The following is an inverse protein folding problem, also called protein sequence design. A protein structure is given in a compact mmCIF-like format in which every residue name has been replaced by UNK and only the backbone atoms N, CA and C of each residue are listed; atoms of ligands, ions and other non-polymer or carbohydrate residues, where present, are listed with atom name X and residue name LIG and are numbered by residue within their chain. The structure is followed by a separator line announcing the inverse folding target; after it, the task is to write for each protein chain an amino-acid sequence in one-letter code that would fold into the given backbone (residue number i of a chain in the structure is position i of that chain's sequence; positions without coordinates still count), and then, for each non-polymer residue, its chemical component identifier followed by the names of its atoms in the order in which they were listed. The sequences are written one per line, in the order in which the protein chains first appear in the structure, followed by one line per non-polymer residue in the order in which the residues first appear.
data_IF_846616687326
#
_entry.id   IF_846616687326
#
_cell.length_a   1.000
_cell.length_b   1.000
_cell.length_c   1.000
_cell.angle_alpha   90.00
_cell.angle_beta   90.00
_cell.angle_gamma   90.00
#
_symmetry.space_group_name_H-M   'P 1'
#
loop_
_entity.id
_entity.type
_entity.pdbx_description
1 polymer ?
#
# COMPACT_ATOMS: atom_id res chain seq x y z
N UNK A 1 13.63 1.85 14.11
CA UNK A 1 13.37 0.34 13.72
C UNK A 1 12.63 0.01 12.27
N UNK A 2 12.92 -0.47 11.55
CA UNK A 2 12.01 -0.94 10.14
C UNK A 2 10.82 -1.84 10.30
N UNK A 3 10.28 -1.61 9.62
CA UNK A 3 8.85 -2.64 9.65
C UNK A 3 9.08 -3.61 9.80
N UNK A 4 9.78 -4.30 9.04
CA UNK A 4 10.21 -5.92 9.11
C UNK A 4 10.80 -6.10 10.94
N UNK A 5 11.65 -5.02 11.63
CA UNK A 5 12.08 -4.93 13.55
C UNK A 5 10.92 -5.29 14.11
N UNK A 6 9.36 -4.45 13.36
CA UNK A 6 8.69 -4.53 14.39
C UNK A 6 7.78 -5.67 14.38
N UNK A 7 7.38 -6.00 12.99
CA UNK A 7 6.76 -7.45 12.65
C UNK A 7 7.93 -8.52 13.30
N UNK A 8 8.67 -8.62 13.30
CA UNK A 8 9.78 -9.46 14.17
C UNK A 8 9.17 -9.33 15.72
N UNK A 9 9.25 -8.57 16.52
CA UNK A 9 8.85 -8.11 17.82
C UNK A 9 7.77 -8.37 18.15
N UNK A 10 6.38 -8.61 17.22
CA UNK A 10 4.96 -8.75 17.13
C UNK A 10 5.07 -10.54 17.44
N UNK A 11 5.79 -10.91 16.17
CA UNK A 11 5.73 -11.91 16.12
C UNK A 11 6.45 -12.86 17.76
N UNK A 12 7.64 -12.46 17.90
CA UNK A 12 8.15 -12.82 19.26
C UNK A 12 7.23 -12.39 20.77
N UNK A 13 6.58 -11.54 20.38
CA UNK A 13 5.50 -11.01 21.92
C UNK A 13 4.35 -12.58 21.51
N UNK A 14 3.95 -12.54 20.39
CA UNK A 14 2.75 -13.65 20.51
C UNK A 14 2.99 -14.80 21.13
N UNK A 15 4.31 -15.46 20.64
CA UNK A 15 4.99 -16.54 21.09
C UNK A 15 5.06 -16.90 22.49
N UNK A 16 5.85 -15.50 23.02
CA UNK A 16 5.93 -15.37 24.46
C UNK A 16 5.00 -14.93 25.15
N UNK A 17 3.23 -15.10 24.55
CA UNK A 17 2.55 -14.90 25.30
C UNK A 17 1.45 -15.97 25.30
N UNK A 18 1.85 -17.46 24.97
CA UNK A 18 1.13 -18.41 24.81
C UNK A 18 0.20 -18.67 25.75
N UNK A 19 -1.26 -18.51 25.24
CA UNK A 19 -1.13 -18.88 23.72
C UNK A 19 -1.65 -18.51 23.21
N UNK A 20 -1.92 -17.19 23.74
CA UNK A 20 -2.10 -15.80 23.08
C UNK A 20 -2.39 -14.71 23.91
N UNK A 21 -2.35 -12.99 23.69
CA UNK A 21 -2.59 -12.01 24.53
C UNK A 21 -4.44 -12.01 24.84
N UNK A 22 -4.52 -12.25 25.83
CA UNK A 22 -6.66 -11.43 25.94
C UNK A 22 -6.50 -9.93 25.68
N UNK A 23 -5.76 -9.14 25.82
CA UNK A 23 -5.83 -7.78 25.01
C UNK A 23 -4.54 -7.23 25.13
N UNK A 24 -4.78 -6.39 23.96
CA UNK A 24 -3.76 -5.74 22.98
C UNK A 24 -3.84 -4.47 23.49
N UNK A 25 -2.85 -4.00 24.64
CA UNK A 25 -2.83 -1.84 25.11
C UNK A 25 -2.33 -1.42 24.07
N UNK A 26 -2.92 -0.66 23.09
CA UNK A 26 -2.54 0.68 22.22
C UNK A 26 -1.64 1.68 23.46
N UNK A 27 -0.83 2.24 23.43
CA UNK A 27 -0.34 3.03 24.32
C UNK A 27 -0.42 4.25 23.38
N UNK A 28 -1.16 5.46 23.37
CA UNK A 28 -0.87 6.82 22.74
C UNK A 28 -0.37 7.90 23.50
N UNK A 29 0.63 8.26 23.68
CA UNK A 29 1.13 9.76 24.69
C UNK A 29 0.06 10.70 24.08
N UNK A 30 -0.56 11.20 24.44
CA UNK A 30 -1.02 12.58 24.50
C UNK A 30 -0.04 14.04 24.47
N UNK A 31 0.08 14.61 23.68
CA UNK A 31 0.88 16.15 23.44
C UNK A 31 2.14 15.98 22.36
N UNK A 32 1.78 14.60 21.60
CA UNK A 32 2.47 14.97 20.95
C UNK A 32 2.21 14.13 19.58
N UNK A 33 0.89 14.14 18.94
CA UNK A 33 0.08 12.92 17.92
C UNK A 33 0.46 13.46 16.67
N UNK A 34 1.43 13.21 16.21
CA UNK A 34 2.11 13.65 14.85
C UNK A 34 1.52 12.72 14.08
N UNK A 35 1.59 13.43 12.37
CA UNK A 35 1.13 12.98 11.50
C UNK A 35 1.80 11.11 11.10
N UNK A 36 2.91 11.23 11.68
CA UNK A 36 4.25 10.03 11.48
C UNK A 36 3.50 9.04 12.66
N UNK A 37 3.03 9.45 13.50
CA UNK A 37 2.97 8.64 14.88
C UNK A 37 1.26 8.25 14.61
N UNK A 38 -0.01 9.11 13.62
CA UNK A 38 -0.53 8.45 12.91
C UNK A 38 -0.79 7.39 12.47
N UNK A 39 0.68 7.80 10.90
CA UNK A 39 0.65 6.54 10.03
C UNK A 39 1.64 4.99 10.78
N UNK A 40 1.95 5.26 11.50
CA UNK A 40 2.54 4.27 12.32
C UNK A 40 1.28 3.23 13.25
N UNK A 41 0.20 4.07 13.82
CA UNK A 41 -1.00 3.32 14.60
C UNK A 41 -1.35 2.64 13.44
N UNK A 42 -1.80 3.15 12.31
CA UNK A 42 -2.99 2.60 11.06
C UNK A 42 -1.84 1.62 10.43
N UNK A 43 -0.55 1.61 10.48
CA UNK A 43 0.20 0.57 9.99
C UNK A 43 0.28 -1.15 11.07
N UNK A 44 1.05 -0.65 12.08
CA UNK A 44 0.65 -1.56 13.18
C UNK A 44 -1.32 -2.16 12.89
N UNK A 45 -2.10 -1.18 13.19
CA UNK A 45 -3.26 -2.13 12.92
C UNK A 45 -3.79 -2.88 11.82
N UNK A 46 -3.22 -2.43 10.86
CA UNK A 46 -3.52 -2.71 9.37
C UNK A 46 -2.60 -4.18 9.72
N UNK A 47 -1.61 -4.11 10.02
CA UNK A 47 -0.91 -5.28 10.09
C UNK A 47 -1.39 -6.66 11.13
N UNK A 48 -1.93 -6.07 12.13
CA UNK A 48 -2.59 -6.86 13.17
C UNK A 48 -4.13 -7.52 12.58
N UNK A 49 -4.60 -6.75 11.88
CA UNK A 49 -5.87 -7.39 10.90
C UNK A 49 -7.07 -6.81 12.01
N UNK A 50 -7.95 -6.95 11.25
CA UNK A 50 -9.71 -7.05 11.33
C UNK A 50 -9.92 -8.02 12.48
N UNK A 51 -9.58 -8.78 12.97
CA UNK A 51 -9.53 -9.80 13.80
C UNK A 51 -9.02 -9.08 15.50
N UNK A 52 -7.58 -8.36 15.18
CA UNK A 52 -7.07 -7.74 16.43
C UNK A 52 -8.03 -6.29 17.04
N UNK A 53 -9.01 -5.89 16.46
CA UNK A 53 -9.67 -5.10 16.63
C UNK A 53 -10.50 -5.70 17.78
N UNK A 54 -10.96 -6.53 18.39
CA UNK A 54 -11.69 -7.06 19.21
C UNK A 54 -10.64 -7.86 20.37
N UNK A 55 -9.51 -7.76 20.38
CA UNK A 55 -8.56 -7.57 21.15
C UNK A 55 -7.88 -6.70 22.16
N UNK A 56 -7.86 -5.36 21.22
CA UNK A 56 -7.38 -4.05 21.06
C UNK A 56 -8.01 -3.18 22.22
N UNK A 57 -7.17 -2.70 23.10
CA UNK A 57 -7.52 -1.35 23.91
C UNK A 57 -6.78 -0.26 23.96
N UNK A 58 -7.21 1.18 23.39
CA UNK A 58 -6.32 2.10 23.48
C UNK A 58 -6.34 3.04 24.52
N UNK A 59 -5.03 2.95 25.62
CA UNK A 59 -4.66 3.35 26.55
C UNK A 59 -3.71 5.05 26.23
N UNK A 60 -4.73 6.11 26.46
CA UNK A 60 -3.96 7.21 26.75
C UNK A 60 -3.32 7.83 28.19
N UNK A 61 -2.21 8.38 27.35
CA UNK A 61 -1.23 8.38 28.61
C UNK A 61 -1.22 9.95 28.56
N UNK A 62 -0.26 10.48 29.22
CA UNK A 62 -0.04 12.36 29.25
C UNK A 62 -1.40 12.89 29.28
N UNK A 63 -2.04 13.01 30.09
CA UNK A 63 -3.63 13.31 30.43
C UNK A 63 -3.50 14.79 31.23
N UNK A 64 -2.51 14.29 32.05
CA UNK A 64 -2.09 15.21 33.05
C UNK A 64 -1.75 16.90 32.47
N UNK A 65 -1.48 16.49 31.25
CA UNK A 65 -0.73 17.54 30.28
C UNK A 65 -1.88 17.94 29.51
N UNK A 66 -3.52 17.99 29.44
CA UNK A 66 -3.77 18.48 28.40
C UNK A 66 -4.32 19.07 28.74
N UNK A 67 -4.68 19.62 29.89
CA UNK A 67 -5.06 20.49 30.44
C UNK A 67 -7.26 20.63 30.66
N UNK A 68 -7.46 19.68 29.84
CA UNK A 68 -8.49 19.32 29.79
C UNK A 68 -9.25 17.67 29.80
N UNK A 69 -10.32 17.44 30.02
CA UNK A 69 -10.78 16.18 29.60
C UNK A 69 -10.80 15.12 28.25
N UNK A 70 -10.24 13.67 28.44
CA UNK A 70 -10.06 13.06 26.96
C UNK A 70 -11.33 13.21 26.06
N UNK A 71 -12.57 13.40 26.41
CA UNK A 71 -13.56 13.79 25.80
C UNK A 71 -13.78 15.08 24.98
N UNK A 72 -12.65 16.31 25.52
CA UNK A 72 -13.15 17.77 24.96
C UNK A 72 -11.88 17.46 24.01
N UNK A 73 -10.88 16.30 24.48
CA UNK A 73 -9.58 16.53 23.33
C UNK A 73 -10.15 15.59 21.95
N UNK A 74 -10.94 14.32 22.29
CA UNK A 74 -11.07 13.84 21.46
C UNK A 74 -12.01 14.50 20.25
N UNK A 75 -13.17 15.31 20.50
CA UNK A 75 -14.14 16.07 20.04
C UNK A 75 -13.22 17.39 19.31
N UNK A 76 -11.95 17.59 19.84
CA UNK A 76 -11.34 19.00 19.59
C UNK A 76 -10.19 18.18 17.92
N UNK A 77 -10.30 16.86 18.23
CA UNK A 77 -9.19 16.18 17.28
C UNK A 77 -10.19 14.98 16.14
N UNK A 78 -10.94 15.26 15.44
CA UNK A 78 -11.41 14.39 14.71
C UNK A 78 -11.29 13.16 14.13
N UNK A 79 -9.48 13.14 13.92
CA UNK A 79 -8.75 12.38 13.00
C UNK A 79 -8.82 10.81 14.32
N UNK A 80 -8.20 11.91 15.75
CA UNK A 80 -7.63 10.50 16.88
C UNK A 80 -9.41 10.38 17.07
N UNK A 81 -10.83 10.79 17.16
CA UNK A 81 -11.71 10.48 17.20
C UNK A 81 -12.34 9.40 15.79
N UNK A 82 -12.10 9.46 14.68
CA UNK A 82 -11.92 8.19 14.10
C UNK A 82 -11.04 6.90 13.72
N UNK A 83 -10.05 7.24 14.44
CA UNK A 83 -9.10 6.22 14.74
C UNK A 83 -9.50 5.01 15.84
N UNK A 84 -10.51 5.99 16.83
CA UNK A 84 -11.27 4.98 17.72
C UNK A 84 -12.67 4.32 17.03
N UNK A 85 -12.93 5.12 16.21
CA UNK A 85 -14.49 4.88 15.66
C UNK A 85 -14.40 3.74 14.67
N UNK A 86 -13.52 4.00 13.82
CA UNK A 86 -12.54 2.86 12.94
C UNK A 86 -12.58 1.70 13.68
N UNK A 87 -12.29 1.50 14.89
CA UNK A 87 -11.61 0.23 15.42
C UNK A 87 -12.38 -0.28 16.20
N UNK A 88 -13.83 0.22 16.96
CA UNK A 88 -14.94 -0.21 17.82
C UNK A 88 -14.25 -0.47 19.07
N UNK A 89 -13.24 0.49 19.52
CA UNK A 89 -12.15 0.11 20.50
C UNK A 89 -12.30 0.50 21.70
N UNK A 90 -12.81 -0.14 22.89
CA UNK A 90 -12.72 0.95 24.33
C UNK A 90 -11.28 1.54 24.08
N UNK A 91 -10.97 2.68 24.50
CA UNK A 91 -10.04 3.15 25.22
C UNK A 91 -10.37 4.14 26.97
N UNK A 92 -9.16 4.36 27.79
CA UNK A 92 -8.99 4.46 28.67
C UNK A 92 -7.33 5.75 29.09
N UNK A 93 -8.41 6.99 29.37
CA UNK A 93 -7.47 7.93 30.02
C UNK A 93 -6.57 7.61 31.32
N UNK A 94 -4.96 7.57 31.51
CA UNK A 94 -4.01 7.68 32.29
C UNK A 94 -3.08 8.30 32.54
N UNK A 95 -3.08 8.69 33.89
CA UNK A 95 -2.06 9.28 34.66
C UNK A 95 -0.71 8.60 34.86
N UNK A 96 0.30 8.79 34.46
CA UNK A 96 1.76 8.50 34.81
C UNK A 96 2.30 9.00 35.86
N UNK A 97 1.61 9.83 36.45
CA UNK A 97 1.92 11.00 37.42
C UNK A 97 1.47 10.98 38.63
N UNK A 98 0.00 10.43 38.66
CA UNK A 98 -1.05 10.13 40.24
C UNK A 98 -0.52 8.30 40.53
N UNK A 99 0.86 8.29 40.88
CA UNK A 99 0.83 6.78 41.54
C UNK A 99 0.05 6.14 42.68
N UNK A 100 -0.38 7.07 43.29
CA UNK A 100 -1.13 6.77 44.08
C UNK A 100 -2.93 6.42 44.07
N UNK A 101 -3.05 6.81 42.99
CA UNK A 101 -4.28 6.78 42.47
C UNK A 101 -4.76 5.48 41.89
N UNK A 102 -5.06 4.25 42.96
CA UNK A 102 -5.49 3.12 42.62
C UNK A 102 -6.67 3.11 41.62
N UNK A 103 -7.43 3.55 41.19
CA UNK A 103 -8.86 3.64 41.12
C UNK A 103 -8.46 3.64 39.32
N UNK A 104 -7.55 4.52 39.04
CA UNK A 104 -7.13 3.95 37.39
C UNK A 104 -7.05 2.72 36.99
N UNK A 105 -6.09 2.08 37.79
CA UNK A 105 -5.92 0.62 37.40
C UNK A 105 -6.53 -0.06 37.77
N UNK A 106 -7.76 -0.26 38.63
CA UNK A 106 -9.14 -0.54 38.58
C UNK A 106 -10.28 -0.85 37.67
N UNK A 107 -10.15 0.46 37.18
CA UNK A 107 -11.07 0.85 36.16
C UNK A 107 -10.89 0.35 34.80
N UNK A 108 -9.59 0.20 34.54
CA UNK A 108 -8.13 -0.37 33.43
C UNK A 108 -8.91 -2.08 33.65
N UNK A 109 -8.63 -2.70 34.89
CA UNK A 109 -8.80 -3.97 34.92
C UNK A 109 -10.07 -4.34 34.54
N UNK A 110 -11.63 -3.69 35.26
CA UNK A 110 -12.71 -3.97 34.85
C UNK A 110 -12.87 -3.53 32.66
N UNK A 111 -12.39 -2.67 32.21
CA UNK A 111 -12.40 -2.53 31.21
C UNK A 111 -12.34 -3.73 30.51
N UNK A 112 -10.87 -4.13 30.58
CA UNK A 112 -10.01 -5.73 30.18
C UNK A 112 -10.73 -6.80 30.23
N UNK A 113 -11.28 -7.08 31.93
CA UNK A 113 -12.09 -7.54 32.24
C UNK A 113 -14.10 -7.85 30.83
N UNK A 114 -14.15 -6.50 30.20
CA UNK A 114 -15.78 -6.72 29.75
C UNK A 114 -14.93 -7.24 28.37
N UNK A 115 -13.57 -6.54 27.78
CA UNK A 115 -13.27 -7.02 26.40
C UNK A 115 -12.89 -8.62 26.75
N UNK A 116 -12.63 -9.10 27.73
CA UNK A 116 -12.41 -10.58 27.70
C UNK A 116 -13.56 -11.07 27.84
N UNK A 117 -14.42 -10.74 28.60
CA UNK A 117 -15.97 -11.67 28.63
C UNK A 117 -16.87 -11.28 27.07
N UNK A 118 -16.37 -9.76 26.13
CA UNK A 118 -16.94 -10.09 25.19
C UNK A 118 -16.33 -10.68 23.82
N UNK A 119 -14.94 -11.19 23.90
CA UNK A 119 -14.84 -12.14 23.43
C UNK A 119 -14.92 -13.74 23.90
N UNK A 120 -15.30 -14.05 25.28
CA UNK A 120 -15.94 -15.30 25.60
C UNK A 120 -14.61 -16.47 26.08
N UNK A 121 -13.99 -15.21 26.37
CA UNK A 121 -12.35 -15.84 26.89
C UNK A 121 -11.46 -16.30 26.01
N UNK A 122 -11.47 -15.79 24.66
CA UNK A 122 -10.92 -16.29 23.74
C UNK A 122 -9.48 -15.18 23.21
N UNK A 123 -8.25 -15.22 23.16
CA UNK A 123 -7.14 -14.37 22.87
C UNK A 123 -6.95 -14.60 21.33
N UNK A 124 -6.22 -13.32 21.00
CA UNK A 124 -5.50 -13.39 19.92
C UNK A 124 -4.28 -14.77 19.63
N UNK A 125 -4.04 -14.75 18.62
CA UNK A 125 -3.55 -16.08 18.32
C UNK A 125 -2.54 -15.92 17.11
N UNK A 126 -1.25 -16.14 17.41
CA UNK A 126 -0.46 -16.42 16.22
C UNK A 126 -0.96 -16.81 14.68
N UNK A 127 -1.74 -17.76 14.66
CA UNK A 127 -2.83 -17.87 13.28
C UNK A 127 -3.47 -17.06 13.20
N UNK A 128 -4.41 -16.03 13.80
CA UNK A 128 -4.79 -15.30 12.94
C UNK A 128 -3.68 -14.08 12.68
N UNK A 129 -2.29 -13.76 13.36
CA UNK A 129 -1.60 -12.75 13.28
C UNK A 129 -1.07 -13.41 11.57
N UNK A 130 -0.76 -14.59 11.19
CA UNK A 130 -0.18 -14.96 9.95
C UNK A 130 -0.97 -15.11 8.83
N UNK A 131 -2.19 -15.53 9.26
CA UNK A 131 -4.17 -15.24 8.08
C UNK A 131 -3.98 -13.84 7.67
N UNK A 132 -3.30 -13.05 8.23
CA UNK A 132 -3.86 -11.22 7.94
C UNK A 132 -2.37 -11.05 7.55
N UNK A 133 -1.17 -11.29 7.72
CA UNK A 133 0.09 -11.27 7.26
C UNK A 133 -0.13 -11.99 5.65
N UNK A 134 -0.68 -12.97 5.73
CA UNK A 134 -1.18 -13.79 3.66
C UNK A 134 -1.98 -12.72 2.92
N UNK A 135 -3.07 -12.49 3.85
CA UNK A 135 -3.95 -11.73 2.67
C UNK A 135 -3.25 -10.03 2.55
N UNK A 136 -2.84 -9.84 3.37
CA UNK A 136 -2.10 -8.61 3.20
C UNK A 136 -1.00 -8.69 1.51
N UNK A 137 -0.07 -10.24 1.85
CA UNK A 137 0.38 -10.10 1.15
C UNK A 137 0.19 -10.70 -0.60
N UNK A 138 -1.01 -11.21 -0.21
CA UNK A 138 -1.98 -11.72 -1.69
C UNK A 138 -2.70 -10.36 -2.61
N UNK A 139 -3.15 -9.07 -1.59
CA UNK A 139 -3.46 -7.99 -2.17
C UNK A 139 -2.07 -7.28 -2.54
N UNK A 140 -1.44 -7.39 -1.99
CA UNK A 140 0.17 -6.29 -2.37
C UNK A 140 0.32 -6.97 -4.38
N UNK A 141 0.72 -8.72 -4.01
CA UNK A 141 0.50 -9.24 -5.33
C UNK A 141 -0.43 -8.99 -5.89
N UNK A 142 -1.96 -8.96 -5.92
CA UNK A 142 -2.93 -8.75 -6.96
C UNK A 142 -2.55 -7.42 -7.23
N UNK A 143 -2.46 -6.38 -6.34
CA UNK A 143 -1.85 -4.92 -6.72
C UNK A 143 -1.58 -4.64 -8.18
N UNK A 144 0.07 -5.60 -7.61
CA UNK A 144 1.20 -5.34 -8.61
C UNK A 144 1.18 -6.08 -9.94
N UNK A 145 0.08 -6.90 -10.03
CA UNK A 145 -0.45 -8.12 -11.42
C UNK A 145 -1.17 -6.78 -12.09
N UNK A 146 -1.95 -6.00 -11.12
CA UNK A 146 -3.30 -5.16 -12.04
C UNK A 146 -2.42 -3.66 -12.26
N UNK A 147 -1.02 -3.32 -11.62
CA UNK A 147 -0.61 -2.33 -12.11
C UNK A 147 0.46 -2.90 -13.41
N UNK A 148 1.11 -3.72 -13.18
CA UNK A 148 1.48 -4.13 -14.35
C UNK A 148 0.98 -4.50 -15.60
N UNK A 149 -0.37 -4.98 -15.71
CA UNK A 149 -1.54 -5.45 -16.87
C UNK A 149 -1.72 -3.92 -17.14
N UNK A 150 -1.73 -2.77 -16.59
CA UNK A 150 -2.25 -1.57 -16.89
C UNK A 150 -1.07 -1.03 -17.46
N UNK A 151 -0.27 -0.78 -17.36
CA UNK A 151 0.80 0.02 -18.21
C UNK A 151 1.01 -1.19 -19.16
N UNK A 152 0.89 -2.80 -19.37
CA UNK A 152 0.95 -3.23 -20.66
C UNK A 152 0.21 -2.82 -21.85
N UNK A 153 -1.30 -2.51 -20.89
CA UNK A 153 -2.36 -2.31 -21.67
C UNK A 153 -1.94 -0.53 -22.56
N UNK A 154 -1.76 0.21 -21.42
CA UNK A 154 -1.25 2.15 -21.99
C UNK A 154 0.42 1.80 -23.01
N UNK A 155 1.38 1.53 -22.63
CA UNK A 155 2.11 1.28 -23.54
C UNK A 155 1.85 0.26 -24.75
N UNK A 156 0.97 -0.52 -25.36
CA UNK A 156 0.59 -1.21 -26.15
C UNK A 156 -0.28 -0.36 -27.44
N UNK A 157 -1.16 0.50 -26.56
CA UNK A 157 -2.14 1.84 -27.56
C UNK A 157 -1.13 2.92 -27.39
N UNK A 158 -0.17 3.22 -26.75
CA UNK A 158 0.41 4.25 -27.68
C UNK A 158 1.68 3.62 -28.48
N UNK A 159 1.96 2.26 -28.55
CA UNK A 159 2.73 1.72 -29.63
C UNK A 159 1.20 1.70 -30.94
N UNK A 160 -0.19 1.38 -30.94
CA UNK A 160 -0.67 1.30 -31.97
C UNK A 160 -0.84 2.96 -32.20
N UNK A 161 -1.04 4.20 -31.43
CA UNK A 161 -1.41 5.44 -31.63
C UNK A 161 0.33 5.52 -32.63
N UNK A 162 0.91 5.40 -32.31
CA UNK A 162 2.18 5.93 -33.22
C UNK A 162 2.92 4.92 -34.18
N UNK A 163 1.68 4.42 -34.73
CA UNK A 163 2.07 3.73 -36.40
C UNK A 163 2.16 4.70 -37.33
N UNK A 164 2.99 4.70 -37.58
CA UNK A 164 3.52 5.52 -39.04
C UNK A 164 2.72 4.67 -40.07
N UNK A 165 2.03 4.64 -40.77
CA UNK A 165 1.52 3.92 -42.06
C UNK A 165 2.31 3.93 -42.93
N UNK A 166 2.86 2.67 -43.28
CA UNK A 166 4.10 2.37 -43.99
C UNK A 166 3.33 2.04 -45.78
N UNK A 167 3.65 3.23 -46.36
CA UNK A 167 2.87 3.23 -48.01
C UNK A 167 3.62 2.47 -48.79
N UNK A 168 3.37 1.43 -48.90
CA UNK A 168 4.21 0.18 -50.12
C UNK A 168 3.68 0.94 -51.73
N UNK A 169 4.22 1.92 -52.60
CA UNK A 169 3.94 2.08 -53.64
C UNK A 169 4.58 1.46 -54.54
N UNK A 170 3.40 0.37 -55.48
CA UNK A 170 3.97 -0.29 -56.84
C UNK A 170 4.07 0.33 -58.11
N UNK A 171 5.11 0.79 -58.65
CA UNK A 171 4.84 0.87 -60.42
C UNK A 171 5.96 0.02 -61.28
N UNK A 172 4.56 -0.46 -61.93
CA UNK A 172 5.43 -1.68 -63.02
C UNK A 172 5.21 -1.31 -64.14
N UNK A 173 5.57 -1.89 -65.05
CA UNK A 173 5.76 -2.02 -66.95
C UNK A 173 6.14 -3.37 -66.90
N UNK A 174 5.92 -4.30 -67.97
CA UNK A 174 5.18 -5.64 -67.67
C UNK A 174 6.74 -6.21 -67.55
N UNK A 175 7.83 -6.06 -67.37
CA UNK A 175 8.99 -7.08 -68.09
C UNK A 175 10.14 -6.76 -66.28
N UNK A 176 10.05 -5.67 -65.23
CA UNK A 176 10.40 -5.43 -64.45
C UNK A 176 9.79 -5.37 -62.80
N UNK A 177 10.20 -6.38 -61.82
CA UNK A 177 9.85 -5.74 -60.67
C UNK A 177 10.66 -5.35 -59.93
N UNK A 178 10.65 -4.02 -59.05
CA UNK A 178 11.34 -3.19 -58.05
C UNK A 178 10.60 -3.42 -56.92
N UNK A 179 10.77 -4.01 -55.34
CA UNK A 179 10.24 -3.36 -54.35
C UNK A 179 11.02 -2.07 -53.68
N UNK A 180 10.55 -1.61 -53.59
CA UNK A 180 11.35 -0.27 -52.77
C UNK A 180 10.35 -0.14 -51.57
N UNK A 181 11.63 -0.16 -50.22
CA UNK A 181 11.31 -0.31 -48.77
C UNK A 181 11.42 1.64 -48.62
N UNK A 182 10.94 1.86 -48.27
CA UNK A 182 11.12 3.32 -47.65
C UNK A 182 11.24 3.30 -46.07
N UNK A 183 12.43 2.89 -45.72
CA UNK A 183 12.84 2.62 -44.34
C UNK A 183 13.88 4.22 -43.93
N UNK A 184 13.39 4.36 -42.64
CA UNK A 184 14.66 5.55 -42.49
C UNK A 184 15.91 5.83 -42.64
N UNK A 185 16.52 7.11 -43.18
CA UNK A 185 18.10 6.78 -43.33
C UNK A 185 18.64 6.77 -43.98
N UNK A 186 18.78 5.82 -44.68
CA UNK A 186 19.44 5.26 -45.78
C UNK A 186 19.35 4.92 -47.09
N UNK A 187 17.73 5.42 -47.62
CA UNK A 187 16.76 5.05 -48.61
C UNK A 187 17.29 6.12 -49.88
N UNK A 188 17.50 7.37 -49.66
CA UNK A 188 17.47 8.40 -50.76
C UNK A 188 18.84 8.36 -51.55
N UNK A 189 19.63 7.77 -50.51
CA UNK A 189 20.48 7.63 -51.29
C UNK A 189 20.58 6.21 -52.58
N UNK A 190 20.16 5.27 -52.13
CA UNK A 190 19.91 4.04 -53.06
C UNK A 190 19.05 4.20 -54.30
N UNK A 191 18.00 5.08 -54.43
CA UNK A 191 16.92 5.57 -55.00
C UNK A 191 17.27 6.61 -55.85
N UNK A 192 18.61 7.54 -55.58
CA UNK A 192 18.99 8.43 -56.50
C UNK A 192 19.96 7.37 -57.63
N UNK A 193 20.93 6.68 -57.28
CA UNK A 193 21.54 5.70 -57.65
C UNK A 193 21.13 5.06 -58.84
N UNK A 194 20.32 4.25 -58.29
CA UNK A 194 18.70 3.59 -59.28
C UNK A 194 18.59 4.09 -60.49
N UNK A 195 17.93 5.30 -60.03
CA UNK A 195 16.92 6.02 -60.91
C UNK A 195 18.70 6.62 -62.17
N UNK A 196 19.94 7.02 -62.01
CA UNK A 196 20.67 7.58 -62.50
C UNK A 196 21.22 6.13 -63.09
N UNK A 197 21.43 4.89 -62.73
CA UNK A 197 21.74 3.39 -63.59
C UNK A 197 20.59 3.65 -64.94
N UNK A 198 19.65 3.66 -64.10
CA UNK A 198 18.42 3.73 -65.26
C UNK A 198 18.82 4.71 -66.38
N UNK A 199 18.50 5.63 -66.17
CA UNK A 199 18.86 6.54 -66.86
C UNK A 199 20.02 6.65 -67.54
N UNK A 200 20.95 5.83 -67.23
CA UNK A 200 22.28 5.95 -67.88
C UNK A 200 22.55 5.11 -69.11
N UNK A 201 21.34 3.58 -68.69
CA UNK A 201 21.32 2.62 -70.02
C UNK A 201 20.46 3.00 -70.67
N UNK A 202 19.53 3.73 -70.32
CA UNK A 202 19.11 3.92 -71.51
C UNK A 202 19.28 4.88 -72.21
N UNK A 203 20.27 5.65 -72.32
CA UNK A 203 20.94 6.90 -73.07
C UNK A 203 21.81 5.74 -74.15
N UNK A 204 22.80 4.69 -73.82
CA UNK A 204 23.42 3.74 -74.38
C UNK A 204 22.91 2.99 -75.36
N UNK A 205 21.48 2.98 -75.63
CA UNK A 205 20.66 2.45 -76.52
C UNK A 205 19.69 3.12 -77.94
N UNK A 206 20.03 4.59 -77.91
CA UNK A 206 19.47 5.42 -79.23
C UNK A 206 21.26 6.43 -79.65
#
# INVERSE_FOLDING_TARGET
MTKEDVKAEIEKSLRMSAPGPHVLLMVIKLGRFTKEEKSTVKWIQENFGEDAKKFTMVLFTGVDKLGKTIEEFLQENPQMKELLDECETEYQAFSNVEKNNQTQVTELLEKIKTIVKKNEGQYYTEEMYQETQRKITEEEEEEEKKKRQETVSQNSQEIEDNKQPTLATYSGREDISIMTILGGGVGLAIGLIMSYCVYSYGRQRQ
#
